data_IF_209643195289
#
_entry.id   IF_209643195289
#
_cell.length_a   1.000
_cell.length_b   1.000
_cell.length_c   1.000
_cell.angle_alpha   90.00
_cell.angle_beta   90.00
_cell.angle_gamma   90.00
#
_symmetry.space_group_name_H-M   'P 1'
#
loop_
_entity.id
_entity.type
_entity.pdbx_description
1 polymer ?
#
# COMPACT_ATOMS: atom_id res chain seq x y z
N UNK A 1 4.20 11.15 -14.77
CA UNK A 1 4.99 9.90 -13.83
C UNK A 1 4.84 9.67 -12.81
N UNK A 2 5.74 11.10 -11.95
CA UNK A 2 5.51 11.03 -10.47
C UNK A 2 4.05 11.05 -10.16
N UNK A 3 3.35 11.60 -10.78
CA UNK A 3 1.87 11.42 -10.12
C UNK A 3 0.80 9.82 -10.33
N UNK A 4 1.09 8.90 -10.87
CA UNK A 4 1.29 8.10 -11.29
C UNK A 4 1.42 7.00 -9.85
N UNK A 5 2.67 7.30 -9.88
CA UNK A 5 3.86 6.88 -8.59
C UNK A 5 3.00 7.19 -7.41
N UNK A 6 2.60 8.11 -7.16
CA UNK A 6 1.88 8.58 -5.76
C UNK A 6 0.42 8.33 -5.76
N UNK A 7 -0.51 8.04 -6.50
CA UNK A 7 -1.18 7.30 -6.83
C UNK A 7 -1.57 5.78 -6.35
N UNK A 8 -0.41 5.08 -7.27
CA UNK A 8 -0.18 3.89 -6.33
C UNK A 8 0.21 3.62 -5.25
N UNK A 9 0.87 4.34 -5.14
CA UNK A 9 1.23 4.41 -3.51
C UNK A 9 0.26 4.62 -2.35
N UNK A 10 -0.65 5.76 -2.60
CA UNK A 10 -1.53 5.88 -1.97
C UNK A 10 -2.37 4.39 -1.85
N UNK A 11 -3.03 4.08 -3.08
CA UNK A 11 -3.86 3.29 -3.33
C UNK A 11 -3.60 1.70 -2.60
N UNK A 12 -2.28 1.47 -2.35
CA UNK A 12 -1.61 0.55 -2.07
C UNK A 12 -1.61 1.03 -0.36
N UNK A 13 -1.41 2.10 -0.47
CA UNK A 13 -1.49 1.93 1.82
C UNK A 13 -2.74 1.69 2.01
N UNK A 14 -3.48 2.49 1.23
CA UNK A 14 -5.21 2.42 1.61
C UNK A 14 -5.46 1.03 1.37
N UNK A 15 -5.57 0.42 1.01
CA UNK A 15 -5.82 -1.19 0.84
C UNK A 15 -5.28 -2.27 1.85
N UNK A 16 -3.79 -2.17 2.33
CA UNK A 16 -3.20 -2.28 3.48
C UNK A 16 -3.59 -2.00 4.66
N UNK A 17 -4.45 -0.89 4.64
CA UNK A 17 -4.86 0.21 5.94
C UNK A 17 -6.38 -1.02 6.15
N UNK A 18 -6.82 -1.21 5.13
CA UNK A 18 -8.33 -1.18 5.73
C UNK A 18 -8.62 -3.32 5.43
N UNK A 19 -7.79 -3.59 4.41
CA UNK A 19 -7.63 -5.13 4.48
C UNK A 19 -6.26 -5.97 5.39
N UNK A 20 -6.03 -5.60 6.08
CA UNK A 20 -4.71 -5.94 6.84
C UNK A 20 -4.30 -7.44 6.61
N UNK A 21 -5.52 -8.32 6.10
CA UNK A 21 -5.39 -9.65 5.86
C UNK A 21 -4.88 -9.78 4.59
N UNK A 22 -4.88 -8.56 3.04
CA UNK A 22 -4.32 -8.97 2.10
C UNK A 22 -3.12 -9.47 2.44
N UNK A 23 -2.67 -10.73 0.61
CA UNK A 23 -1.24 -10.78 0.18
C UNK A 23 -0.96 -9.72 -0.67
N UNK A 24 -0.03 -10.25 -0.97
CA UNK A 24 0.78 -9.13 -2.49
C UNK A 24 0.05 -9.57 -3.39
N UNK A 25 -0.99 -10.58 -3.77
CA UNK A 25 -1.63 -10.81 -4.89
C UNK A 25 -3.32 -10.32 -4.67
N UNK A 26 -3.67 -10.55 -3.58
CA UNK A 26 -4.70 -9.95 -3.34
C UNK A 26 -4.72 -8.09 -3.58
N UNK A 27 -4.19 -7.78 -3.14
CA UNK A 27 -3.48 -6.20 -3.47
C UNK A 27 -3.77 -5.65 -4.58
N UNK A 28 -2.96 -6.74 -5.62
CA UNK A 28 -2.79 -6.84 -7.17
C UNK A 28 -4.07 -7.18 -7.84
N UNK A 29 -4.36 -7.97 -7.51
CA UNK A 29 -6.04 -7.94 -8.03
C UNK A 29 -6.58 -7.08 -7.90
N UNK A 30 -7.43 -6.43 -6.44
CA UNK A 30 -8.17 -5.44 -6.54
C UNK A 30 -7.84 -4.07 -7.09
N UNK A 31 -6.12 -3.68 -7.16
CA UNK A 31 -6.03 -2.31 -7.69
C UNK A 31 -5.42 -2.46 -9.45
N UNK A 32 -5.96 -3.91 -9.61
CA UNK A 32 -5.54 -4.30 -11.20
C UNK A 32 -4.21 -4.11 -11.70
N UNK A 33 -3.55 -4.01 -10.82
CA UNK A 33 -2.08 -3.71 -10.76
C UNK A 33 -1.24 -5.49 -11.07
N UNK A 34 0.05 -5.53 -11.89
CA UNK A 34 0.55 -6.72 -12.20
C UNK A 34 0.91 -7.16 -10.70
N UNK A 35 1.73 -8.59 -10.35
CA UNK A 35 2.41 -8.61 -9.44
C UNK A 35 3.73 -7.99 -10.04
N UNK A 36 4.37 -7.69 -10.49
CA UNK A 36 5.90 -7.07 -10.44
C UNK A 36 5.92 -5.68 -10.30
N UNK A 37 4.66 -4.93 -10.55
CA UNK A 37 4.32 -3.74 -10.04
C UNK A 37 3.95 -3.93 -8.56
N UNK A 38 3.50 -4.50 -8.01
CA UNK A 38 2.82 -4.43 -6.22
C UNK A 38 4.34 -4.46 -6.03
N UNK A 39 4.91 -5.45 -6.47
CA UNK A 39 6.09 -6.07 -5.46
C UNK A 39 7.50 -5.27 -5.85
N UNK A 40 7.17 -3.85 -6.76
CA UNK A 40 8.10 -2.90 -6.84
C UNK A 40 7.79 -1.83 -5.98
N UNK A 41 6.12 -1.85 -5.71
CA UNK A 41 5.70 -0.89 -5.04
C UNK A 41 6.06 -0.84 -3.37
N UNK A 42 5.92 -2.56 -2.37
CA UNK A 42 6.04 -2.80 -1.73
C UNK A 42 7.27 -2.92 -1.53
N UNK A 43 7.99 -3.10 -2.10
CA UNK A 43 9.65 -2.91 -1.58
C UNK A 43 10.30 -1.26 -1.04
N UNK A 44 9.87 -0.66 -2.52
CA UNK A 44 9.56 1.09 -2.00
C UNK A 44 9.07 1.23 -0.87
N UNK A 45 8.03 0.81 -0.26
CA UNK A 45 7.04 1.53 0.54
C UNK A 45 7.92 1.02 2.11
N UNK A 46 8.49 -0.32 1.92
CA UNK A 46 9.16 -1.50 3.42
C UNK A 46 10.57 -0.54 3.27
N UNK A 47 11.05 0.16 2.18
CA UNK A 47 12.40 0.73 2.58
C UNK A 47 12.36 2.39 3.31
N UNK A 48 11.37 3.07 2.79
CA UNK A 48 10.82 4.25 2.83
C UNK A 48 10.30 3.84 4.58
N UNK A 49 10.35 2.77 5.21
CA UNK A 49 9.74 2.48 6.51
C UNK A 49 8.48 2.73 6.78
N UNK A 50 7.28 2.96 5.54
CA UNK A 50 6.19 3.37 5.31
C UNK A 50 5.24 2.20 5.86
N UNK A 51 5.75 0.69 5.81
CA UNK A 51 5.11 -0.89 5.73
C UNK A 51 6.35 -1.67 6.00
N UNK A 52 5.69 -2.49 7.30
CA UNK A 52 6.14 -3.79 7.57
C UNK A 52 5.40 -4.97 6.98
N UNK A 53 6.43 -5.51 6.80
CA UNK A 53 5.58 -6.90 6.25
C UNK A 53 6.17 -7.94 7.64
N UNK A 54 4.79 -8.99 8.13
CA UNK A 54 4.72 -9.68 9.06
C UNK A 54 4.60 -11.07 8.29
N UNK A 55 5.24 -12.11 9.48
CA UNK A 55 4.87 -13.60 8.86
C UNK A 55 3.89 -14.01 9.43
N UNK A 56 2.74 -14.51 8.84
CA UNK A 56 1.81 -14.77 9.15
C UNK A 56 1.11 -16.48 9.05
N UNK A 57 1.41 -17.14 10.61
CA UNK A 57 1.63 -18.52 10.27
C UNK A 57 0.41 -19.35 10.75
N UNK A 58 -0.35 -19.24 9.76
CA UNK A 58 -1.84 -19.75 10.25
C UNK A 58 -1.70 -21.32 9.67
N UNK A 59 -0.57 -21.51 9.24
CA UNK A 59 -0.67 -23.36 8.80
C UNK A 59 1.18 -23.48 9.03
N UNK A 60 1.65 -24.22 9.20
CA UNK A 60 3.39 -24.86 9.75
C UNK A 60 4.04 -24.84 8.03
N UNK A 61 2.98 -25.24 7.25
CA UNK A 61 3.33 -25.56 5.65
C UNK A 61 3.58 -24.48 4.80
N UNK A 62 2.75 -23.39 5.31
CA UNK A 62 2.35 -22.22 4.52
C UNK A 62 2.90 -20.79 4.99
N UNK A 63 4.23 -20.00 4.81
CA UNK A 63 4.14 -18.65 5.09
C UNK A 63 3.71 -17.66 4.46
N UNK A 64 2.82 -17.23 4.79
CA UNK A 64 2.24 -15.76 4.13
C UNK A 64 2.78 -14.97 4.69
N UNK A 65 2.62 -14.03 4.22
CA UNK A 65 3.16 -12.48 4.49
C UNK A 65 2.13 -11.47 4.44
N UNK A 66 2.04 -10.85 5.08
CA UNK A 66 0.96 -9.75 5.62
C UNK A 66 1.46 -8.75 5.89
N UNK A 67 1.13 -7.37 5.11
CA UNK A 67 1.80 -6.02 5.29
C UNK A 67 0.87 -5.27 6.41
N UNK A 68 1.52 -4.58 7.07
CA UNK A 68 1.07 -3.64 8.02
C UNK A 68 1.77 -1.98 7.79
N UNK A 69 1.23 -1.16 7.97
CA UNK A 69 1.44 0.55 8.01
C UNK A 69 2.07 0.86 9.26
N UNK A 70 3.28 1.35 9.13
CA UNK A 70 3.92 1.89 10.25
C UNK A 70 3.45 3.30 10.63
N UNK A 71 3.90 4.05 12.29
CA UNK A 71 2.99 5.09 12.22
C UNK A 71 3.65 6.11 10.88
N UNK A 72 4.38 6.24 10.41
CA UNK A 72 4.95 6.96 9.29
C UNK A 72 4.16 6.82 8.18
N UNK A 73 3.88 5.45 7.76
CA UNK A 73 2.70 4.94 6.60
C UNK A 73 1.53 5.61 6.87
N UNK A 74 0.89 5.73 7.97
CA UNK A 74 -0.28 6.14 8.27
C UNK A 74 -0.02 7.71 7.98
N UNK A 75 0.51 8.66 8.60
CA UNK A 75 0.80 9.95 8.42
C UNK A 75 1.22 9.38 6.60
N UNK A 76 1.63 9.29 6.23
CA UNK A 76 1.65 9.65 4.79
C UNK A 76 0.45 9.08 3.90
N UNK A 77 -0.29 8.03 4.64
CA UNK A 77 -1.41 7.82 4.05
C UNK A 77 -2.36 9.03 3.74
N UNK A 78 -2.46 9.61 5.38
CA UNK A 78 -3.16 10.59 5.17
C UNK A 78 -2.89 12.62 4.50
N UNK A 79 -1.52 12.41 4.42
CA UNK A 79 -0.78 13.53 3.85
C UNK A 79 -1.57 13.03 2.21
N UNK A 80 -1.36 11.75 1.57
CA UNK A 80 -1.38 11.74 0.33
C UNK A 80 -2.96 11.96 0.24
N UNK A 81 -3.74 11.65 1.04
CA UNK A 81 -5.18 11.68 0.74
C UNK A 81 -5.93 13.20 0.96
N UNK A 82 -5.22 14.17 1.86
CA UNK A 82 -5.41 15.76 1.89
C UNK A 82 -4.66 16.24 0.19
N UNK A 83 -3.62 15.67 -0.16
CA UNK A 83 -3.23 16.33 -1.30
C UNK A 83 -4.52 15.94 -2.07
N UNK A 84 -4.52 14.72 -2.56
CA UNK A 84 -5.91 14.24 -3.33
C UNK A 84 -6.87 15.24 -3.07
N UNK A 85 -7.97 15.51 -1.93
CA UNK A 85 -9.18 16.37 -1.48
C UNK A 85 -8.47 17.84 -2.09
N UNK A 86 -7.46 18.34 -1.63
CA UNK A 86 -6.95 19.54 -2.11
C UNK A 86 -7.43 19.82 -3.98
N UNK A 87 -6.77 19.01 -4.58
CA UNK A 87 -6.71 19.20 -5.97
C UNK A 87 -8.02 19.06 -6.65
N UNK A 88 -8.92 18.21 -5.80
CA UNK A 88 -10.63 18.26 -6.22
C UNK A 88 -10.86 19.27 -5.80
N UNK A 89 -10.74 20.53 -4.43
CA UNK A 89 -11.31 21.37 -4.48
C UNK A 89 -10.57 22.34 -5.02
N UNK A 90 -9.52 22.61 -5.68
CA UNK A 90 -8.87 23.64 -6.61
C UNK A 90 -9.39 23.45 -7.83
N UNK A 91 -10.11 22.43 -8.69
CA UNK A 91 -10.88 22.39 -9.62
C UNK A 91 -12.27 23.12 -9.88
N UNK A 92 -13.07 23.93 -8.72
CA UNK A 92 -13.84 24.30 -8.49
C UNK A 92 -14.05 25.75 -8.51
#
# INVERSE_FOLDING_TARGET
MEKNKDKDFFNILRKIYNKPHYSQRDIASDLGLSLGKINYCLKALNQKGLIKMKNFEKNPNKINYIYVLTPRGIAEKTKLTLNFMKKKNERI
#
